data_IF_405562372457
#
_entry.id   IF_405562372457
#
_cell.length_a   1.000
_cell.length_b   1.000
_cell.length_c   1.000
_cell.angle_alpha   90.00
_cell.angle_beta   90.00
_cell.angle_gamma   90.00
#
_symmetry.space_group_name_H-M   'P 1'
#
loop_
_entity.id
_entity.type
_entity.pdbx_description
1 polymer ?
#
# COMPACT_ATOMS: atom_id res chain seq x y z
N UNK A 1 -10.61 -17.41 1.11
CA UNK A 1 -10.53 -15.80 0.43
C UNK A 1 -11.12 -15.42 -0.50
N UNK A 2 -12.16 -14.62 -0.62
CA UNK A 2 -13.08 -14.07 -1.59
C UNK A 2 -12.14 -13.11 -2.45
N UNK A 3 -12.28 -13.07 -3.71
CA UNK A 3 -11.66 -11.85 -4.65
C UNK A 3 -11.54 -10.26 -3.65
N UNK A 4 -13.09 -10.16 -3.43
CA UNK A 4 -13.30 -9.10 -3.14
C UNK A 4 -13.22 -8.83 -1.26
N UNK A 5 -12.44 -9.45 -0.95
CA UNK A 5 -11.68 -9.59 0.26
C UNK A 5 -10.33 -9.49 0.46
N UNK A 6 -9.36 -9.69 -0.66
CA UNK A 6 -8.12 -9.53 -0.37
C UNK A 6 -7.47 -8.19 0.26
N UNK A 7 -7.75 -7.00 -0.17
CA UNK A 7 -7.72 -5.98 0.28
C UNK A 7 -7.62 -5.82 1.81
N UNK A 8 -8.86 -6.38 2.03
CA UNK A 8 -9.13 -5.92 3.74
C UNK A 8 -8.25 -7.09 4.38
N UNK A 9 -8.10 -8.29 3.98
CA UNK A 9 -7.33 -8.93 4.67
C UNK A 9 -5.43 -8.92 4.38
N UNK A 10 -4.88 -8.01 3.48
CA UNK A 10 -4.32 -7.40 3.10
C UNK A 10 -3.60 -6.18 4.17
N UNK A 11 -4.79 -5.03 4.44
CA UNK A 11 -4.46 -4.39 5.23
C UNK A 11 -4.11 -5.05 6.76
N UNK A 12 -5.44 -5.74 7.18
CA UNK A 12 -5.50 -6.36 8.62
C UNK A 12 -3.60 -7.09 8.98
N UNK A 13 -3.52 -7.57 7.82
CA UNK A 13 -1.75 -7.93 7.78
C UNK A 13 -0.69 -6.96 8.01
N UNK A 14 -0.88 -5.66 7.35
CA UNK A 14 -0.06 -4.42 7.65
C UNK A 14 -0.29 -3.93 8.84
N UNK A 15 -1.52 -4.04 9.55
CA UNK A 15 -1.63 -2.96 10.73
C UNK A 15 -1.35 -4.23 11.89
N UNK A 16 -1.61 -5.71 11.59
CA UNK A 16 -0.65 -6.56 12.31
C UNK A 16 1.05 -6.22 12.51
N UNK A 17 1.44 -6.53 11.73
CA UNK A 17 2.64 -6.41 11.01
C UNK A 17 3.64 -5.17 11.86
N UNK A 18 2.92 -4.01 11.80
CA UNK A 18 3.45 -2.60 12.64
C UNK A 18 2.87 -2.74 13.98
N UNK A 19 2.52 -3.42 14.56
CA UNK A 19 1.79 -3.53 16.11
C UNK A 19 2.57 -4.56 16.52
N UNK A 20 2.94 -5.86 15.79
CA UNK A 20 3.59 -7.06 15.87
C UNK A 20 4.85 -6.95 14.81
N UNK A 21 5.79 -6.37 14.99
CA UNK A 21 7.21 -6.70 14.31
C UNK A 21 7.67 -7.85 14.25
N UNK A 22 7.48 -8.82 12.94
CA UNK A 22 8.06 -10.18 12.12
C UNK A 22 9.37 -10.03 11.60
N UNK A 23 10.02 -10.97 11.71
CA UNK A 23 11.14 -10.89 10.40
C UNK A 23 10.28 -10.65 8.61
N UNK A 24 9.58 -9.85 8.33
CA UNK A 24 9.28 -9.90 6.94
C UNK A 24 9.32 -8.54 6.15
N UNK A 25 9.52 -8.47 5.28
CA UNK A 25 9.54 -7.24 4.61
C UNK A 25 8.59 -6.28 4.65
N UNK A 26 7.55 -5.65 4.71
CA UNK A 26 7.13 -4.80 5.39
C UNK A 26 6.94 -4.90 7.07
N UNK A 27 7.20 -5.23 7.41
CA UNK A 27 8.39 -4.72 8.72
C UNK A 27 9.64 -4.51 9.02
N UNK A 28 10.27 -5.22 8.34
CA UNK A 28 11.68 -4.48 8.14
C UNK A 28 11.73 -2.89 7.60
N UNK A 29 10.92 -2.54 6.80
CA UNK A 29 10.28 -1.24 6.36
C UNK A 29 10.23 -0.18 7.24
N UNK A 30 9.48 -0.77 8.08
CA UNK A 30 8.54 0.01 9.29
C UNK A 30 9.14 -0.22 10.35
N UNK A 31 10.34 -0.85 11.00
CA UNK A 31 11.38 -0.98 11.59
C UNK A 31 12.16 0.37 12.19
N UNK A 32 12.65 1.33 10.94
CA UNK A 32 13.67 2.14 11.56
C UNK A 32 12.67 3.51 11.97
N UNK A 33 13.61 4.40 12.89
CA UNK A 33 12.78 5.70 13.20
C UNK A 33 11.94 5.62 12.35
N UNK A 34 10.72 6.91 13.02
CA UNK A 34 9.61 6.92 12.10
C UNK A 34 9.88 8.06 10.90
N UNK A 35 10.61 8.57 10.89
CA UNK A 35 11.29 9.51 9.86
C UNK A 35 11.83 8.17 8.69
N UNK A 36 12.31 8.01 9.29
CA UNK A 36 13.42 6.77 7.78
C UNK A 36 12.43 6.03 7.53
N UNK A 37 11.61 5.18 8.10
CA UNK A 37 10.39 4.24 7.87
C UNK A 37 9.61 5.35 6.95
N UNK A 38 9.04 6.27 7.37
CA UNK A 38 8.23 7.11 6.23
C UNK A 38 8.90 7.73 4.97
N UNK A 39 10.13 7.37 5.21
CA UNK A 39 10.90 7.99 3.78
C UNK A 39 11.25 6.90 2.77
N UNK A 40 11.43 5.26 3.74
CA UNK A 40 11.57 4.66 2.56
C UNK A 40 9.78 3.71 1.89
N UNK A 41 9.25 4.05 2.57
CA UNK A 41 7.82 4.05 2.09
C UNK A 41 7.45 4.94 0.91
N UNK A 42 7.58 6.12 0.60
CA UNK A 42 7.41 7.59 0.01
C UNK A 42 7.99 7.13 -0.97
N UNK A 43 9.72 6.39 -0.87
CA UNK A 43 10.45 6.45 -2.08
C UNK A 43 10.10 4.92 -2.87
N UNK A 44 9.75 4.16 -2.07
CA UNK A 44 8.64 2.88 -3.04
C UNK A 44 7.75 3.37 -3.92
N UNK A 45 6.77 4.37 -2.68
CA UNK A 45 5.70 5.18 -3.98
C UNK A 45 5.94 5.52 -5.49
N UNK A 46 7.12 6.57 -4.68
CA UNK A 46 7.35 7.34 -6.25
C UNK A 46 8.18 6.20 -7.68
N UNK A 47 8.69 5.29 -6.82
CA UNK A 47 9.35 4.53 -7.90
C UNK A 47 8.05 3.72 -8.71
N UNK A 48 7.33 3.16 -7.88
CA UNK A 48 6.28 2.20 -8.73
C UNK A 48 5.17 2.87 -9.32
N UNK A 49 4.99 4.44 -9.17
CA UNK A 49 4.24 5.51 -9.77
C UNK A 49 5.13 5.75 -11.44
N UNK A 50 5.78 5.74 -11.27
CA UNK A 50 6.77 5.76 -12.03
C UNK A 50 7.25 4.35 -13.80
N UNK A 51 6.96 3.47 -12.56
CA UNK A 51 6.96 1.67 -13.23
C UNK A 51 5.62 2.07 -13.66
N UNK A 52 4.25 2.16 -13.42
CA UNK A 52 2.68 2.30 -13.66
C UNK A 52 2.93 2.90 -15.20
N UNK A 53 3.60 4.43 -14.82
CA UNK A 53 3.65 5.01 -15.90
C UNK A 53 4.39 4.39 -16.88
N UNK A 54 5.50 3.86 -16.60
CA UNK A 54 6.63 3.15 -18.43
C UNK A 54 5.62 2.16 -18.81
N UNK A 55 5.18 1.27 -17.99
CA UNK A 55 3.94 0.16 -17.92
C UNK A 55 2.92 0.40 -19.03
N UNK A 56 2.20 1.37 -18.71
CA UNK A 56 1.13 2.01 -19.25
C UNK A 56 1.21 2.08 -20.89
N UNK A 57 2.53 3.06 -21.06
CA UNK A 57 3.37 3.49 -22.35
C UNK A 57 4.03 2.34 -22.90
N UNK A 58 4.87 1.19 -22.25
CA UNK A 58 5.36 0.27 -23.34
C UNK A 58 4.39 -1.05 -23.32
N UNK A 59 3.49 -0.72 -23.02
CA UNK A 59 2.61 -2.67 -23.31
C UNK A 59 3.26 -3.48 -21.87
N UNK A 60 3.66 -3.23 -21.26
CA UNK A 60 4.44 -3.69 -20.12
C UNK A 60 3.26 -4.44 -19.22
N UNK A 61 3.45 -4.99 -18.01
CA UNK A 61 2.70 -5.32 -17.17
C UNK A 61 2.07 -4.50 -15.97
N UNK A 62 1.23 -3.86 -16.82
CA UNK A 62 0.38 -2.70 -16.04
C UNK A 62 -0.44 -2.98 -14.52
N UNK A 63 -0.77 -4.41 -14.75
CA UNK A 63 -1.11 -4.68 -13.50
C UNK A 63 -0.45 -4.95 -12.46
N UNK A 64 0.67 -5.76 -12.45
CA UNK A 64 1.93 -5.65 -11.48
C UNK A 64 2.15 -4.50 -11.20
N UNK A 65 2.67 -3.30 -11.95
CA UNK A 65 3.03 -2.25 -11.17
C UNK A 65 1.85 -1.49 -10.17
N UNK A 66 0.37 -2.00 -11.30
CA UNK A 66 -0.56 -0.97 -10.11
C UNK A 66 -0.69 -1.71 -9.06
N UNK A 67 -0.26 -3.28 -8.77
CA UNK A 67 -0.71 -3.76 -7.41
C UNK A 67 0.30 -3.42 -6.36
N UNK A 68 1.50 -3.36 -6.89
CA UNK A 68 3.18 -2.97 -6.11
C UNK A 68 2.46 -1.32 -5.66
N UNK A 69 2.34 -0.29 -6.38
CA UNK A 69 1.39 0.94 -6.39
C UNK A 69 0.94 1.16 -5.41
N UNK A 70 -0.32 0.63 -5.53
CA UNK A 70 -2.08 0.10 -3.98
C UNK A 70 -1.21 -0.41 -3.11
N UNK A 71 -0.40 -1.45 -2.99
CA UNK A 71 0.46 -2.07 -1.88
C UNK A 71 0.83 -1.04 -1.31
N UNK A 72 1.91 -0.30 -1.37
CA UNK A 72 2.70 0.86 -0.87
C UNK A 72 2.06 1.56 -0.36
N UNK A 73 0.97 2.14 -1.09
CA UNK A 73 -0.42 2.79 -0.55
C UNK A 73 -0.84 2.72 0.48
N UNK A 74 -1.17 1.43 0.41
CA UNK A 74 -1.80 0.92 1.77
C UNK A 74 -0.94 0.76 3.15
N UNK A 75 0.37 0.38 2.72
CA UNK A 75 1.39 0.72 3.76
C UNK A 75 1.81 1.59 4.60
N UNK A 76 1.38 2.60 3.59
CA UNK A 76 1.41 3.79 4.19
C UNK A 76 0.12 4.64 5.12
N UNK A 77 -0.82 4.26 4.59
CA UNK A 77 -2.13 4.07 5.43
C UNK A 77 -1.79 3.56 6.49
N UNK A 78 -1.56 2.25 6.79
CA UNK A 78 -1.52 1.41 7.99
C UNK A 78 -0.47 2.61 8.75
N UNK A 79 1.15 2.43 7.97
CA UNK A 79 1.51 3.04 9.04
C UNK A 79 1.51 4.57 9.49
N UNK A 80 0.38 5.50 8.55
CA UNK A 80 0.02 6.70 9.72
C UNK A 80 -1.09 6.04 10.46
N UNK A 81 -1.47 4.90 10.42
CA UNK A 81 -2.80 4.79 11.61
C UNK A 81 -4.22 5.17 10.95
N UNK A 82 -3.91 5.93 9.59
CA UNK A 82 -5.76 5.35 9.22
C UNK A 82 -6.27 4.24 8.83
N UNK A 83 -7.37 4.22 8.89
CA UNK A 83 -8.47 2.88 8.72
C UNK A 83 -8.84 2.44 7.51
N UNK A 84 -8.59 0.98 7.13
CA UNK A 84 -9.07 1.07 5.66
C UNK A 84 -10.16 1.79 4.90
N UNK A 85 -11.66 1.86 6.47
CA UNK A 85 -12.48 2.09 6.50
C UNK A 85 -12.92 3.63 5.98
N UNK A 86 -12.26 4.38 6.18
CA UNK A 86 -11.71 5.59 6.12
C UNK A 86 -11.36 5.79 4.08
N UNK A 87 -10.66 4.66 3.44
CA UNK A 87 -10.16 4.66 2.21
C UNK A 87 -11.99 4.48 1.65
N UNK A 88 -12.38 3.46 2.18
CA UNK A 88 -13.38 3.38 1.65
C UNK A 88 -14.62 4.03 1.62
N UNK A 89 -14.92 4.83 2.08
CA UNK A 89 -15.91 5.48 2.63
C UNK A 89 -15.25 7.22 1.27
N UNK A 90 -14.24 6.93 1.33
CA UNK A 90 -13.12 8.24 -0.06
C UNK A 90 -14.08 7.52 -1.22
N UNK A 91 -13.91 6.24 -1.61
CA UNK A 91 -14.23 5.57 -2.84
C UNK A 91 -15.65 5.62 -3.25
N UNK A 92 -16.21 5.24 -1.65
CA UNK A 92 -18.19 5.27 -1.91
C UNK A 92 -18.15 6.88 -2.09
N UNK A 93 -17.83 8.10 -1.56
CA UNK A 93 -17.90 9.09 -1.88
C UNK A 93 -18.04 9.31 -3.77
N UNK A 94 -16.15 8.69 -4.16
CA UNK A 94 -16.59 8.67 -5.49
C UNK A 94 -17.19 8.54 -6.37
N UNK A 95 -17.54 7.56 -6.26
CA UNK A 95 -18.45 6.39 -6.97
C UNK A 95 -20.20 7.03 -7.05
N UNK A 96 -20.73 7.95 -6.15
CA UNK A 96 -21.63 8.49 -6.09
C UNK A 96 -21.33 10.24 -6.68
N UNK A 97 -20.22 10.31 -7.53
CA UNK A 97 -19.88 11.79 -8.53
C UNK A 97 -20.55 11.12 -9.74
#
# INVERSE_FOLDING_TARGET
MTKEKIIRDIYETLEDRKNNPINSYTSNIMKDSKKLAEDKILEKIGEETAEVIIASKNNENLVHESADLIFHTLLLLAYKGISLDELLDEFKRRHEL
#
